data_IF_780597283414
#
_entry.id   IF_780597283414
#
_cell.length_a   1.000
_cell.length_b   1.000
_cell.length_c   1.000
_cell.angle_alpha   90.00
_cell.angle_beta   90.00
_cell.angle_gamma   90.00
#
_symmetry.space_group_name_H-M   'P 1'
#
loop_
_entity.id
_entity.type
_entity.pdbx_description
1 polymer ?
#
# COMPACT_ATOMS: atom_id res chain seq x y z
N UNK A 1 -42.53 30.54 -1.02
CA UNK A 1 -41.36 30.41 -1.16
C UNK A 1 -40.88 29.39 -0.08
N UNK A 2 -40.49 27.89 -0.66
CA UNK A 2 -40.25 27.10 0.06
C UNK A 2 -38.57 27.15 -0.19
N UNK A 3 -37.65 27.83 1.20
CA UNK A 3 -36.39 27.89 1.16
C UNK A 3 -35.87 26.43 1.31
N UNK A 4 -35.32 26.17 0.49
CA UNK A 4 -35.13 24.30 0.95
C UNK A 4 -33.62 24.74 1.48
N UNK A 5 -33.84 24.47 2.59
CA UNK A 5 -32.60 24.23 3.80
C UNK A 5 -31.79 23.32 3.52
N UNK A 6 -30.33 24.24 3.63
CA UNK A 6 -29.13 23.67 3.26
C UNK A 6 -28.50 22.04 3.10
N UNK A 7 -29.10 21.44 2.04
CA UNK A 7 -29.32 19.99 2.09
C UNK A 7 -27.47 20.00 2.48
N UNK A 8 -26.88 19.92 3.69
CA UNK A 8 -25.58 19.03 3.84
C UNK A 8 -25.90 17.77 3.53
N UNK A 9 -25.00 17.06 2.36
CA UNK A 9 -24.49 15.93 1.98
C UNK A 9 -23.33 15.72 2.76
N UNK A 10 -23.38 15.00 3.94
CA UNK A 10 -22.20 13.94 4.75
C UNK A 10 -22.05 13.35 4.14
N UNK A 11 -20.69 13.35 3.15
CA UNK A 11 -20.36 12.12 2.27
C UNK A 11 -20.32 10.53 2.92
N UNK A 12 -20.57 9.75 3.27
CA UNK A 12 -20.62 8.69 4.31
C UNK A 12 -19.59 7.79 3.92
N UNK A 13 -18.67 8.02 2.70
CA UNK A 13 -17.50 7.31 1.96
C UNK A 13 -17.11 8.25 1.09
N UNK A 14 -15.70 8.35 0.90
CA UNK A 14 -15.47 8.46 -0.94
C UNK A 14 -15.81 6.95 -1.51
N UNK A 15 -16.78 7.05 -2.52
CA UNK A 15 -16.54 6.71 -3.71
C UNK A 15 -15.44 6.11 -3.73
N UNK A 16 -14.31 5.18 -3.44
CA UNK A 16 -12.95 4.38 -3.62
C UNK A 16 -13.04 4.99 -5.17
N UNK A 17 -12.24 5.16 -5.93
CA UNK A 17 -11.84 5.61 -7.38
C UNK A 17 -12.24 4.32 -7.93
N UNK A 18 -13.09 4.22 -9.21
CA UNK A 18 -13.72 3.10 -9.44
C UNK A 18 -12.20 2.77 -10.44
N UNK A 19 -11.48 1.33 -10.34
CA UNK A 19 -10.41 1.08 -10.11
C UNK A 19 -9.18 1.80 -9.77
N UNK A 20 -9.49 1.58 -8.48
CA UNK A 20 -8.03 1.91 -7.32
C UNK A 20 -7.53 0.19 -7.40
N UNK A 21 -5.65 0.07 -7.42
CA UNK A 21 -5.03 -1.24 -7.14
C UNK A 21 -5.38 -1.33 -5.68
N UNK A 22 -5.86 -2.53 -5.14
CA UNK A 22 -5.64 -2.89 -3.66
C UNK A 22 -4.14 -3.69 -3.46
N UNK A 23 -3.11 -3.51 -1.81
CA UNK A 23 -2.03 -4.12 -1.91
C UNK A 23 -2.84 -4.73 -0.79
N UNK A 24 -2.21 -6.69 -0.33
CA UNK A 24 -2.31 -7.21 0.90
C UNK A 24 -0.74 -7.50 1.04
N UNK A 25 -0.78 -8.01 2.41
CA UNK A 25 0.22 -8.84 3.25
C UNK A 25 1.70 -7.76 3.23
N UNK A 26 1.28 -6.37 3.05
CA UNK A 26 2.00 -5.22 3.12
C UNK A 26 2.10 -4.65 4.19
N UNK A 27 1.36 -5.49 5.32
CA UNK A 27 1.19 -5.17 7.00
C UNK A 27 3.15 -4.94 7.50
N UNK A 28 2.68 -3.82 8.73
CA UNK A 28 3.94 -3.83 9.43
C UNK A 28 4.53 -5.00 9.89
N UNK A 29 6.31 -4.65 9.93
CA UNK A 29 6.61 -6.40 10.54
C UNK A 29 7.70 -6.46 11.24
N UNK A 30 8.21 -7.09 12.40
CA UNK A 30 9.39 -7.12 12.78
C UNK A 30 10.13 -8.31 12.49
N UNK A 31 11.69 -7.80 12.57
CA UNK A 31 12.34 -9.36 12.23
C UNK A 31 13.36 -8.95 13.36
N UNK A 32 14.19 -10.21 13.59
CA UNK A 32 15.41 -10.07 14.25
C UNK A 32 16.69 -9.73 13.61
N UNK A 33 17.71 -9.01 13.85
CA UNK A 33 19.02 -8.56 13.18
C UNK A 33 19.49 -9.99 12.73
N UNK A 34 19.88 -9.75 11.28
CA UNK A 34 20.42 -11.02 10.13
C UNK A 34 19.35 -11.63 9.50
N UNK A 35 17.98 -11.61 10.05
CA UNK A 35 16.72 -12.38 9.15
C UNK A 35 16.85 -11.92 7.73
N UNK A 36 16.60 -13.39 6.82
CA UNK A 36 16.37 -12.61 5.39
C UNK A 36 15.07 -11.88 5.27
N UNK A 37 15.18 -10.49 4.71
CA UNK A 37 13.65 -9.99 4.11
C UNK A 37 13.81 -9.68 2.80
N UNK A 38 13.16 -10.35 1.71
CA UNK A 38 12.28 -10.16 1.04
C UNK A 38 11.41 -9.32 0.75
N UNK A 39 11.35 -8.11 0.24
CA UNK A 39 10.27 -6.76 0.52
C UNK A 39 9.39 -7.20 -0.40
N UNK A 40 8.91 -8.17 -1.35
CA UNK A 40 7.70 -8.78 -1.61
C UNK A 40 7.01 -9.67 -1.86
N UNK A 41 8.09 -10.59 -0.89
CA UNK A 41 7.42 -11.87 0.19
C UNK A 41 6.00 -12.02 0.77
N UNK A 42 4.88 -12.38 0.14
CA UNK A 42 3.57 -12.88 0.41
C UNK A 42 2.70 -11.11 -0.20
N UNK A 43 2.92 -10.30 -0.76
CA UNK A 43 2.73 -9.51 -0.88
C UNK A 43 1.84 -9.70 -2.48
N UNK A 44 0.49 -9.29 -2.42
CA UNK A 44 -0.04 -9.33 -3.65
C UNK A 44 -1.07 -8.37 -4.10
N UNK A 45 -1.08 -7.88 -5.34
CA UNK A 45 -2.00 -6.79 -5.75
C UNK A 45 -3.47 -7.50 -6.40
N UNK A 46 -4.54 -6.36 -6.20
CA UNK A 46 -5.16 -6.93 -6.75
C UNK A 46 -6.09 -5.64 -7.38
N UNK A 47 -6.62 -5.73 -8.78
CA UNK A 47 -7.27 -4.71 -8.88
C UNK A 47 -8.44 -5.61 -10.09
N UNK A 48 -10.12 -5.12 -9.53
CA UNK A 48 -11.07 -5.86 -10.28
C UNK A 48 -11.92 -5.28 -11.96
N UNK A 49 -11.13 -3.86 -12.09
CA UNK A 49 -11.27 -3.91 -13.72
C UNK A 49 -10.26 -3.81 -14.25
N UNK A 50 -8.99 -4.30 -13.97
CA UNK A 50 -7.38 -4.37 -14.40
C UNK A 50 -7.00 -5.44 -13.93
N UNK A 51 -7.06 -6.91 -14.80
CA UNK A 51 -6.91 -7.77 -14.54
C UNK A 51 -5.38 -8.00 -14.97
N UNK A 52 -4.93 -7.08 -15.75
CA UNK A 52 -3.63 -7.25 -16.46
C UNK A 52 -2.50 -7.31 -15.36
N UNK A 53 -2.36 -5.90 -14.15
CA UNK A 53 -1.30 -6.01 -13.30
C UNK A 53 -0.67 -6.86 -12.81
N UNK A 54 0.17 -7.30 -12.82
CA UNK A 54 1.21 -8.12 -11.78
C UNK A 54 2.13 -7.57 -11.33
N UNK A 55 2.66 -8.78 -9.79
CA UNK A 55 3.55 -8.43 -8.95
C UNK A 55 4.55 -7.48 -9.06
N UNK A 56 5.30 -7.95 -10.56
CA UNK A 56 6.24 -7.41 -10.99
C UNK A 56 6.53 -5.53 -11.23
N UNK A 57 5.21 -5.13 -11.68
CA UNK A 57 5.19 -3.84 -12.30
C UNK A 57 4.95 -2.76 -10.87
N UNK A 58 5.10 -3.68 -9.34
CA UNK A 58 5.78 -2.53 -8.36
C UNK A 58 6.41 -1.84 -8.39
N UNK A 59 6.66 -0.75 -8.24
CA UNK A 59 7.81 0.11 -8.05
C UNK A 59 8.07 0.25 -6.25
N UNK A 60 9.14 -0.69 -5.62
CA UNK A 60 9.17 -0.61 -4.48
C UNK A 60 10.60 0.47 -4.05
N UNK A 61 10.09 1.78 -3.26
CA UNK A 61 11.14 2.72 -2.52
C UNK A 61 11.66 2.36 -1.50
N UNK A 62 12.68 2.55 -0.63
CA UNK A 62 13.41 2.27 0.40
C UNK A 62 14.12 1.17 0.63
N UNK A 63 15.14 0.93 1.44
CA UNK A 63 15.98 0.00 2.04
C UNK A 63 15.91 -0.78 3.09
N UNK A 64 16.33 -1.85 3.41
CA UNK A 64 15.76 -2.33 4.89
C UNK A 64 17.44 -3.15 5.01
N UNK A 65 18.21 -2.05 6.11
CA UNK A 65 19.18 -2.75 6.49
C UNK A 65 19.08 -4.18 7.34
N UNK A 66 18.88 -5.17 7.47
CA UNK A 66 18.81 -6.11 8.54
C UNK A 66 19.42 -6.49 9.41
N UNK A 67 20.89 -6.17 9.18
CA UNK A 67 22.15 -6.25 9.84
C UNK A 67 21.97 -5.39 10.89
N UNK A 68 21.15 -4.00 11.12
CA UNK A 68 21.18 -2.58 12.13
C UNK A 68 19.83 -2.68 12.48
N UNK A 69 20.36 -2.58 13.56
CA UNK A 69 18.88 -2.38 14.81
C UNK A 69 18.40 -1.22 14.24
N UNK A 70 16.66 -0.98 13.68
CA UNK A 70 16.30 0.25 13.32
C UNK A 70 14.44 0.09 12.58
N UNK A 71 14.26 1.10 12.44
CA UNK A 71 12.88 0.69 11.86
C UNK A 71 12.87 1.86 10.27
N UNK A 72 12.50 0.61 9.68
CA UNK A 72 13.07 1.12 8.08
C UNK A 72 11.53 1.09 6.99
N UNK A 73 11.46 2.02 6.60
CA UNK A 73 10.21 2.57 5.48
C UNK A 73 10.55 1.95 4.03
N UNK A 74 9.35 1.13 3.52
CA UNK A 74 9.11 1.00 2.92
C UNK A 74 8.16 1.41 1.95
N UNK A 75 7.93 1.71 0.46
CA UNK A 75 6.96 2.68 -0.14
C UNK A 75 6.86 1.94 -1.44
N UNK A 76 5.49 1.33 -1.40
CA UNK A 76 5.19 0.18 -2.47
C UNK A 76 4.10 1.36 -3.66
N UNK A 77 4.30 1.16 -5.49
CA UNK A 77 3.55 2.00 -5.95
C UNK A 77 3.43 1.31 -6.89
N UNK A 78 1.82 1.21 -7.50
CA UNK A 78 1.48 0.99 -8.99
C UNK A 78 0.72 1.35 -9.10
N UNK A 79 0.57 1.60 -11.11
CA UNK A 79 -0.19 2.40 -11.72
C UNK A 79 -0.64 1.84 -12.76
N UNK A 80 -2.46 1.55 -12.75
CA UNK A 80 -3.11 0.67 -13.67
C UNK A 80 -3.50 1.11 -14.99
N UNK A 81 -4.16 0.30 -15.78
CA UNK A 81 -4.32 1.04 -17.08
C UNK A 81 -5.04 2.05 -17.34
N UNK A 82 -5.57 2.80 -16.60
CA UNK A 82 -6.06 4.19 -16.48
C UNK A 82 -5.49 5.19 -15.88
N UNK A 83 -4.18 4.89 -15.64
CA UNK A 83 -2.79 6.00 -15.20
C UNK A 83 -3.18 6.24 -13.82
N UNK A 84 -4.43 5.21 -12.78
CA UNK A 84 -4.31 5.98 -11.40
C UNK A 84 -3.19 5.00 -10.54
N UNK A 85 -2.63 5.88 -9.62
CA UNK A 85 -1.94 5.57 -8.58
C UNK A 85 -2.21 5.17 -7.63
N UNK A 86 -1.65 3.94 -6.78
CA UNK A 86 -1.98 3.26 -5.52
C UNK A 86 -0.39 3.22 -4.96
N UNK A 87 -0.44 4.08 -3.87
CA UNK A 87 0.41 4.09 -2.59
C UNK A 87 0.52 3.30 -1.43
N UNK A 88 1.26 2.61 -1.21
CA UNK A 88 0.96 1.84 0.08
C UNK A 88 2.46 1.91 1.01
N UNK A 89 2.30 1.76 2.30
CA UNK A 89 3.90 2.42 3.20
C UNK A 89 3.81 0.70 4.35
N UNK A 90 4.57 0.22 4.35
CA UNK A 90 4.98 -1.01 5.35
C UNK A 90 6.41 -0.32 5.95
N UNK A 91 6.40 -0.55 7.57
CA UNK A 91 7.41 -0.35 8.68
C UNK A 91 7.98 -1.89 8.88
N UNK A 92 8.86 -1.75 8.41
CA UNK A 92 9.83 -3.01 9.11
C UNK A 92 10.84 -2.27 10.09
N UNK A 93 10.65 -3.01 11.23
CA UNK A 93 11.52 -3.18 12.72
C UNK A 93 12.53 -4.30 12.92
N UNK A 94 13.64 -3.87 12.23
CA UNK A 94 14.70 -4.51 12.51
C UNK A 94 15.24 -4.57 14.16
N UNK A 95 15.24 -5.62 15.31
CA UNK A 95 15.43 -5.73 16.47
C UNK A 95 16.13 -6.59 17.17
N UNK A 96 17.13 -6.54 17.74
CA UNK A 96 17.67 -8.03 18.48
C UNK A 96 16.75 -9.06 19.07
N UNK A 97 17.11 -10.12 19.62
CA UNK A 97 15.82 -11.56 19.28
C UNK A 97 15.58 -10.52 21.51
#
# INVERSE_FOLDING_TARGET
MYEIDDISFELVGYAEPFGQTNFLGVDNKEIVVGTAFDKLAGVTIYDYFDASLKLTDVVVEGEVDVNTEGTYTLTYKITNIWGIESVVTRTITVKEE
#
